data_IF_758091958512
#
_entry.id   IF_758091958512
#
_cell.length_a   1.000
_cell.length_b   1.000
_cell.length_c   1.000
_cell.angle_alpha   90.00
_cell.angle_beta   90.00
_cell.angle_gamma   90.00
#
_symmetry.space_group_name_H-M   'P 1'
#
loop_
_entity.id
_entity.type
_entity.pdbx_description
1 polymer ?
#
# COMPACT_ATOMS: atom_id res chain seq x y z
N UNK A 1 8.81 10.14 -8.04
CA UNK A 1 9.96 11.62 -8.31
C UNK A 1 11.13 11.20 -7.19
N UNK A 2 10.53 11.17 -6.05
CA UNK A 2 10.76 11.65 -4.64
C UNK A 2 11.64 9.97 -4.26
N UNK A 3 10.93 9.13 -5.14
CA UNK A 3 12.36 7.81 -4.61
C UNK A 3 13.43 7.56 -5.51
N UNK A 4 13.54 8.23 -6.43
CA UNK A 4 14.70 8.51 -7.76
C UNK A 4 15.74 9.40 -6.84
N UNK A 5 14.82 10.57 -6.29
CA UNK A 5 15.97 11.72 -6.16
C UNK A 5 15.97 11.02 -4.15
N UNK A 6 15.94 10.30 -3.90
CA UNK A 6 16.77 9.54 -2.71
C UNK A 6 17.58 8.54 -3.06
N UNK A 7 17.41 7.58 -4.19
CA UNK A 7 18.73 7.10 -4.55
C UNK A 7 19.78 7.85 -5.24
N UNK A 8 19.06 8.78 -5.37
CA UNK A 8 20.05 9.93 -6.27
C UNK A 8 21.09 10.87 -5.15
N UNK A 9 20.16 10.97 -4.58
CA UNK A 9 21.07 11.39 -3.23
C UNK A 9 22.21 10.50 -2.35
N UNK A 10 21.63 9.02 -2.23
CA UNK A 10 22.86 8.27 -1.72
C UNK A 10 24.44 8.22 -3.12
N UNK A 11 23.76 8.30 -4.25
CA UNK A 11 24.89 8.14 -5.19
C UNK A 11 25.65 9.50 -4.92
N UNK A 12 25.41 10.77 -4.96
CA UNK A 12 25.74 12.02 -4.35
C UNK A 12 26.37 11.77 -3.33
N UNK A 13 26.42 11.39 -2.07
CA UNK A 13 27.46 11.13 -0.54
C UNK A 13 28.47 10.29 -1.04
N UNK A 14 28.09 9.08 -1.94
CA UNK A 14 28.64 8.16 -2.46
C UNK A 14 28.63 7.73 -3.53
N UNK A 15 29.61 8.25 -3.96
CA UNK A 15 29.89 7.90 -5.89
C UNK A 15 29.80 6.39 -6.48
N UNK A 16 30.66 5.57 -5.78
CA UNK A 16 31.21 4.55 -5.72
C UNK A 16 29.96 3.29 -5.15
N UNK A 17 29.07 3.34 -4.24
CA UNK A 17 28.25 2.28 -3.67
C UNK A 17 27.14 2.32 -4.84
N UNK A 18 27.33 0.78 -5.45
CA UNK A 18 26.46 -0.25 -6.57
C UNK A 18 25.34 -0.19 -5.99
N UNK A 19 24.23 0.18 -6.95
CA UNK A 19 22.72 -0.45 -6.88
C UNK A 19 22.47 -1.56 -5.70
N UNK A 20 23.46 -2.33 -6.14
CA UNK A 20 23.27 -3.96 -5.14
C UNK A 20 24.01 -3.40 -3.69
N UNK A 21 24.66 -2.71 -3.62
CA UNK A 21 24.74 -2.19 -1.95
C UNK A 21 23.75 -1.07 -1.74
N UNK A 22 22.81 -0.80 -2.49
CA UNK A 22 21.79 0.04 -1.62
C UNK A 22 20.44 -0.86 -1.65
N UNK A 23 20.46 -2.27 -1.98
CA UNK A 23 19.54 -2.89 -1.85
C UNK A 23 19.35 -3.46 -1.04
N UNK A 24 21.07 -3.68 -0.09
CA UNK A 24 20.82 -4.40 0.86
C UNK A 24 19.88 -3.55 2.31
N UNK A 25 19.21 -4.02 2.87
CA UNK A 25 18.32 -3.40 4.00
C UNK A 25 19.19 -3.52 5.18
N UNK A 26 19.17 -2.04 5.76
CA UNK A 26 19.57 -1.53 6.60
C UNK A 26 21.50 -1.34 6.24
N UNK A 27 21.69 -1.19 4.93
CA UNK A 27 23.24 -1.38 4.63
C UNK A 27 23.84 -0.05 4.13
N UNK A 28 23.51 0.92 4.10
CA UNK A 28 23.27 1.73 3.47
C UNK A 28 24.42 2.62 5.28
N UNK A 29 25.75 3.56 4.16
CA UNK A 29 26.88 4.14 5.11
C UNK A 29 25.92 5.11 5.31
N UNK A 30 26.27 6.12 6.56
CA UNK A 30 25.46 7.32 6.98
C UNK A 30 25.92 8.36 5.89
N UNK A 31 24.58 8.84 5.51
CA UNK A 31 24.06 9.73 4.74
C UNK A 31 24.53 11.37 5.87
N UNK A 32 24.52 12.42 5.12
CA UNK A 32 24.58 13.81 5.70
C UNK A 32 25.50 14.43 5.62
N UNK A 33 26.59 13.90 4.90
CA UNK A 33 27.77 14.28 4.71
C UNK A 33 28.37 15.32 4.03
N UNK A 34 27.60 15.24 3.32
CA UNK A 34 27.59 16.80 1.63
C UNK A 34 26.20 17.56 2.10
N UNK A 35 25.02 16.68 1.88
CA UNK A 35 23.65 17.46 1.48
C UNK A 35 22.51 16.97 2.36
N UNK A 36 22.08 17.85 2.89
CA UNK A 36 20.53 17.54 3.80
C UNK A 36 19.23 16.84 2.50
N UNK A 37 18.11 16.54 2.51
CA UNK A 37 17.33 15.95 1.51
C UNK A 37 16.00 16.45 2.40
N UNK A 38 15.43 17.66 1.64
CA UNK A 38 13.86 18.06 1.56
C UNK A 38 12.95 17.62 0.85
N UNK A 39 11.82 16.84 0.99
CA UNK A 39 10.98 16.43 0.21
C UNK A 39 9.41 17.13 0.27
N UNK A 40 9.16 17.52 -0.87
CA UNK A 40 7.82 18.06 -0.90
C UNK A 40 6.67 17.22 -1.62
N UNK A 41 5.53 16.70 -1.09
CA UNK A 41 4.92 15.64 -1.60
C UNK A 41 3.57 16.54 -2.55
N UNK A 42 3.57 15.83 -3.83
CA UNK A 42 2.30 16.83 -4.39
C UNK A 42 1.60 15.34 -4.91
N UNK A 43 1.46 14.31 -4.02
CA UNK A 43 0.44 13.39 -4.14
C UNK A 43 -0.02 13.25 -2.48
N UNK A 44 -1.12 12.55 -2.66
CA UNK A 44 -1.83 12.30 -1.35
C UNK A 44 -1.79 10.33 -1.23
N UNK A 45 -1.09 9.43 -0.81
CA UNK A 45 -1.01 8.30 -0.66
C UNK A 45 0.48 7.85 -0.40
N UNK A 46 1.16 8.21 -1.22
CA UNK A 46 2.59 7.39 -0.76
C UNK A 46 3.66 7.67 0.36
N UNK A 47 3.34 8.56 0.79
CA UNK A 47 3.70 9.41 1.85
C UNK A 47 5.56 9.52 1.70
N UNK A 48 6.37 8.94 0.56
CA UNK A 48 7.68 9.28 0.57
C UNK A 48 8.26 10.05 0.91
N UNK A 49 7.74 11.19 1.65
CA UNK A 49 8.06 12.19 2.12
C UNK A 49 8.64 11.92 3.52
N UNK A 50 8.17 11.17 4.06
CA UNK A 50 8.29 10.73 5.43
C UNK A 50 8.82 9.45 5.41
N UNK A 51 9.51 8.86 4.63
CA UNK A 51 9.63 7.10 4.88
C UNK A 51 11.06 6.67 4.60
N UNK A 52 11.55 5.68 5.38
CA UNK A 52 12.64 5.22 4.96
C UNK A 52 12.65 4.41 3.58
N UNK A 53 12.07 4.25 2.35
CA UNK A 53 12.23 3.86 1.63
C UNK A 53 12.19 4.24 0.19
N UNK A 54 12.80 3.62 -0.74
CA UNK A 54 12.44 3.76 -2.36
C UNK A 54 12.55 3.19 -2.75
N UNK A 55 11.54 2.89 -4.06
CA UNK A 55 11.33 1.63 -4.53
C UNK A 55 11.52 2.39 -6.27
N UNK A 56 12.65 1.12 -6.87
CA UNK A 56 13.15 1.66 -8.02
C UNK A 56 12.84 0.08 -8.95
N UNK A 57 12.64 0.80 -10.03
CA UNK A 57 12.36 -0.03 -11.04
C UNK A 57 13.44 -0.63 -11.77
N UNK A 58 14.22 -1.74 -12.25
CA UNK A 58 14.58 -2.05 -13.27
C UNK A 58 13.84 -2.63 -14.38
N UNK A 59 13.36 -1.64 -15.40
CA UNK A 59 12.52 -1.80 -16.49
C UNK A 59 13.20 -2.73 -17.41
N UNK A 60 14.12 -3.38 -17.85
CA UNK A 60 15.20 -4.51 -18.40
C UNK A 60 14.57 -5.56 -17.86
N UNK A 61 14.76 -6.35 -16.20
CA UNK A 61 14.31 -6.87 -15.93
C UNK A 61 13.02 -7.31 -15.43
N UNK A 62 12.23 -5.88 -15.28
CA UNK A 62 10.56 -6.04 -14.91
C UNK A 62 10.63 -6.02 -13.56
N UNK A 63 11.89 -5.81 -12.97
CA UNK A 63 11.70 -6.43 -11.03
C UNK A 63 11.67 -4.66 -10.45
N UNK A 64 10.84 -4.51 -9.18
CA UNK A 64 10.43 -3.89 -8.25
C UNK A 64 12.22 -3.77 -7.02
N UNK A 65 12.70 -3.08 -7.33
CA UNK A 65 13.93 -3.27 -5.97
C UNK A 65 13.41 -2.29 -4.89
N UNK A 66 13.11 -2.75 -3.83
CA UNK A 66 13.08 -1.88 -2.69
C UNK A 66 14.46 -1.14 -2.21
N UNK A 67 14.74 -0.09 -1.70
CA UNK A 67 15.97 0.32 -0.93
C UNK A 67 15.48 0.93 0.25
N UNK A 68 15.95 -0.03 1.44
CA UNK A 68 14.87 0.14 2.53
C UNK A 68 16.04 0.72 3.88
N UNK A 69 16.22 1.72 4.67
CA UNK A 69 17.05 2.14 5.12
C UNK A 69 16.59 3.31 5.98
N UNK A 70 16.94 3.88 7.17
CA UNK A 70 16.35 4.93 8.09
C UNK A 70 17.18 6.00 7.46
N UNK A 71 18.46 5.50 6.73
CA UNK A 71 19.50 6.58 6.38
C UNK A 71 18.51 7.54 5.46
N UNK A 72 17.94 7.17 4.81
CA UNK A 72 16.96 7.77 3.84
C UNK A 72 15.85 8.60 3.81
N UNK A 73 15.48 8.17 4.99
CA UNK A 73 14.74 8.97 5.63
C UNK A 73 14.53 10.95 5.23
N UNK A 74 13.78 11.56 4.94
CA UNK A 74 14.27 12.77 4.21
C UNK A 74 14.63 13.42 5.51
N UNK A 75 15.31 14.73 5.71
CA UNK A 75 15.69 15.66 7.27
C UNK A 75 13.96 16.48 6.83
N UNK A 76 13.41 17.22 5.87
CA UNK A 76 12.32 18.14 6.02
C UNK A 76 11.47 17.30 5.40
N UNK A 77 10.17 16.85 5.67
CA UNK A 77 9.21 17.31 5.04
C UNK A 77 8.18 18.46 4.55
N UNK A 78 7.91 18.57 3.38
CA UNK A 78 6.72 19.60 3.46
C UNK A 78 5.39 19.01 2.81
N UNK A 79 4.64 19.62 3.24
CA UNK A 79 2.96 18.52 3.47
C UNK A 79 2.35 19.95 2.88
N UNK A 80 2.33 20.20 2.08
CA UNK A 80 1.51 21.42 1.15
C UNK A 80 0.36 21.08 0.71
N UNK A 81 -0.89 20.97 0.85
CA UNK A 81 -2.02 20.71 0.45
C UNK A 81 -2.53 21.12 -0.87
N UNK A 82 -1.79 22.33 -1.32
CA UNK A 82 -2.05 23.37 -2.83
C UNK A 82 -1.51 22.14 -3.83
N UNK A 83 -0.50 21.89 -3.63
CA UNK A 83 0.17 20.90 -4.04
C UNK A 83 -0.38 19.66 -4.82
N UNK A 84 -1.04 19.36 -4.22
CA UNK A 84 -1.83 18.16 -3.98
C UNK A 84 -3.30 18.71 -4.78
N UNK A 85 -3.66 19.42 -4.93
CA UNK A 85 -5.03 20.12 -5.18
C UNK A 85 -5.79 19.99 -6.39
N UNK A 86 -4.91 19.70 -7.58
CA UNK A 86 -5.09 19.91 -9.03
C UNK A 86 -5.02 17.89 -9.22
N UNK A 87 -4.83 17.08 -8.38
CA UNK A 87 -4.32 15.92 -8.50
C UNK A 87 -5.73 15.13 -9.50
N UNK A 88 -5.79 14.53 -10.26
CA UNK A 88 -6.52 13.61 -11.19
C UNK A 88 -7.64 12.81 -10.16
N UNK A 89 -8.84 12.58 -10.66
CA UNK A 89 -9.85 12.05 -9.88
C UNK A 89 -9.93 10.52 -9.49
N UNK A 90 -9.18 9.80 -10.31
CA UNK A 90 -8.61 8.59 -10.73
C UNK A 90 -8.04 8.06 -9.57
N UNK A 91 -6.55 8.95 -9.44
CA UNK A 91 -5.07 9.11 -8.54
C UNK A 91 -5.79 9.37 -7.07
N UNK A 92 -6.46 10.49 -6.98
CA UNK A 92 -7.13 10.47 -5.68
C UNK A 92 -7.51 9.45 -4.96
N UNK A 93 -8.27 8.15 -5.87
CA UNK A 93 -9.01 7.24 -5.38
C UNK A 93 -7.88 6.01 -5.34
N UNK A 94 -7.23 5.85 -5.97
CA UNK A 94 -6.00 4.71 -5.79
C UNK A 94 -5.02 5.74 -4.86
N UNK A 95 -4.91 6.43 -4.76
CA UNK A 95 -3.39 6.74 -3.54
C UNK A 95 -4.20 6.94 -2.24
N UNK A 96 -5.34 7.43 -2.28
CA UNK A 96 -6.17 7.65 -0.70
C UNK A 96 -6.70 6.15 -0.17
N UNK A 97 -6.77 4.98 -1.51
CA UNK A 97 -7.05 3.63 -0.87
C UNK A 97 -5.57 2.80 -0.91
N UNK A 98 -4.17 3.43 -0.95
CA UNK A 98 -3.17 3.14 -0.64
C UNK A 98 -2.85 3.19 0.73
N UNK A 99 -3.07 4.75 1.11
CA UNK A 99 -2.73 5.15 2.30
C UNK A 99 -3.74 4.58 3.34
N UNK A 100 -5.08 4.46 2.99
CA UNK A 100 -5.51 3.05 4.02
C UNK A 100 -5.25 2.31 4.43
N UNK A 101 -4.37 1.54 3.54
CA UNK A 101 -3.88 0.09 3.53
C UNK A 101 -2.54 0.60 4.36
N UNK A 102 -2.13 1.71 4.22
CA UNK A 102 -0.98 1.72 4.68
C UNK A 102 -0.97 1.87 6.07
N UNK A 103 -2.37 2.74 6.28
CA UNK A 103 -2.71 2.70 8.12
C UNK A 103 -3.01 1.09 8.85
N UNK A 104 -3.44 0.85 7.85
CA UNK A 104 -4.20 -0.77 8.39
C UNK A 104 -2.98 -1.90 8.47
N UNK A 105 -2.49 -2.01 7.68
CA UNK A 105 -1.30 -2.73 7.80
C UNK A 105 -0.26 -2.24 8.64
N UNK A 106 -0.20 -0.94 8.64
CA UNK A 106 0.67 -0.62 9.81
C UNK A 106 0.30 -0.89 11.26
N UNK A 107 -1.03 -0.50 11.66
CA UNK A 107 -2.12 -0.79 12.85
C UNK A 107 -1.78 -2.74 13.31
N UNK A 108 -1.99 -3.34 12.16
CA UNK A 108 -2.07 -5.02 12.87
C UNK A 108 -0.84 -5.92 12.31
N UNK A 109 0.74 -4.79 12.08
CA UNK A 109 1.61 -5.48 12.11
C UNK A 109 2.33 -5.70 13.12
N UNK A 110 3.15 -6.95 13.23
CA UNK A 110 3.88 -7.50 14.08
C UNK A 110 5.13 -6.27 14.64
N UNK A 111 5.13 -5.58 13.93
CA UNK A 111 6.05 -4.60 14.21
C UNK A 111 5.50 -3.39 15.17
N UNK A 112 4.09 -3.34 14.82
CA UNK A 112 3.46 -2.15 15.74
C UNK A 112 4.51 -1.28 16.88
N UNK A 113 3.87 -0.75 17.43
CA UNK A 113 4.24 0.37 18.83
C UNK A 113 3.22 0.84 19.12
N UNK A 114 3.33 1.54 20.38
CA UNK A 114 2.76 2.38 21.17
C UNK A 114 2.62 4.30 20.27
N UNK A 115 4.15 4.33 19.76
CA UNK A 115 4.55 5.64 18.98
C UNK A 115 3.62 5.76 17.24
N UNK A 116 3.47 3.80 17.11
CA UNK A 116 2.72 3.78 15.39
C UNK A 116 1.42 3.70 15.62
N UNK A 117 0.78 3.18 16.57
CA UNK A 117 -0.83 3.06 16.45
C UNK A 117 -1.36 4.17 16.56
N UNK A 118 -1.22 5.26 17.68
CA UNK A 118 -1.91 6.55 17.13
C UNK A 118 -2.08 7.30 16.04
N UNK A 119 -0.78 7.01 15.47
CA UNK A 119 -0.58 7.35 14.00
C UNK A 119 -1.60 6.79 12.90
N UNK A 120 -1.50 5.64 12.77
CA UNK A 120 -2.45 4.96 12.15
C UNK A 120 -3.58 4.60 12.13
N UNK A 121 -4.08 4.99 13.21
CA UNK A 121 -5.78 5.00 13.67
C UNK A 121 -6.49 6.18 13.39
N UNK A 122 -5.44 7.76 14.01
CA UNK A 122 -5.69 8.87 13.13
C UNK A 122 -5.74 8.77 11.92
N UNK A 123 -5.19 8.24 11.03
CA UNK A 123 -5.29 8.04 9.52
C UNK A 123 -6.59 7.79 9.23
N UNK A 124 -6.24 6.56 9.41
CA UNK A 124 -7.99 5.60 9.44
C UNK A 124 -8.99 5.95 9.10
N UNK A 125 -9.47 7.06 10.72
CA UNK A 125 -10.36 7.82 10.76
C UNK A 125 -10.36 9.11 9.68
N UNK A 126 -9.58 9.81 9.70
CA UNK A 126 -9.42 11.00 8.50
C UNK A 126 -9.77 10.19 6.94
N UNK A 127 -8.89 9.12 6.48
CA UNK A 127 -9.22 8.58 5.46
C UNK A 127 -10.81 8.47 5.33
N UNK A 128 -11.18 7.47 6.30
CA UNK A 128 -12.73 6.91 6.38
C UNK A 128 -13.68 8.23 5.84
N UNK A 129 -13.05 8.95 6.73
CA UNK A 129 -14.16 10.63 6.87
C UNK A 129 -13.96 11.46 5.48
N UNK A 130 -12.74 11.30 5.09
CA UNK A 130 -12.69 12.77 4.25
C UNK A 130 -12.28 11.85 2.42
N UNK A 131 -12.14 10.86 2.33
CA UNK A 131 -11.69 10.42 0.79
C UNK A 131 -12.72 10.12 -0.02
N UNK A 132 -13.83 10.43 0.44
CA UNK A 132 -15.18 10.49 -0.76
C UNK A 132 -15.02 11.83 -0.92
N UNK A 133 -15.10 12.75 0.01
CA UNK A 133 -15.19 14.34 -0.49
C UNK A 133 -13.97 15.06 -1.27
N UNK A 134 -12.80 14.74 -0.55
CA UNK A 134 -11.34 14.55 -1.70
C UNK A 134 -11.51 13.69 -3.01
N UNK A 135 -12.02 12.82 -3.70
CA UNK A 135 -12.25 12.36 -4.49
C UNK A 135 -13.37 13.21 -5.72
N UNK A 136 -14.09 13.83 -4.49
CA UNK A 136 -15.16 14.52 -5.41
C UNK A 136 -14.97 16.06 -5.84
N UNK A 137 -13.28 16.57 -5.30
CA UNK A 137 -12.85 17.30 -5.39
C UNK A 137 -12.82 18.86 -4.36
N UNK A 138 -13.60 18.52 -3.07
CA UNK A 138 -13.72 18.91 -2.20
C UNK A 138 -12.20 19.37 -1.39
N UNK A 139 -12.21 20.88 -1.70
CA UNK A 139 -10.20 21.02 -1.15
C UNK A 139 -10.38 20.65 0.08
N UNK A 140 -11.03 21.47 1.02
CA UNK A 140 -10.78 20.59 2.23
C UNK A 140 -10.50 19.73 2.91
N UNK A 141 -10.98 18.61 2.13
CA UNK A 141 -11.16 17.22 2.05
C UNK A 141 -9.83 16.32 1.80
N UNK A 142 -9.47 17.30 0.36
CA UNK A 142 -7.98 17.02 -0.01
C UNK A 142 -7.13 17.52 1.10
N UNK A 143 -7.07 18.49 1.66
CA UNK A 143 -5.67 18.90 2.56
C UNK A 143 -5.94 17.64 3.45
N UNK A 144 -7.16 17.40 4.10
CA UNK A 144 -7.21 16.13 5.49
C UNK A 144 -6.71 15.00 4.80
N UNK A 145 -7.06 14.46 3.51
CA UNK A 145 -5.95 13.14 2.91
C UNK A 145 -4.74 13.62 2.78
N UNK A 146 -4.07 14.74 2.17
CA UNK A 146 -2.94 14.85 2.15
C UNK A 146 -2.06 14.93 3.83
N UNK A 147 -2.70 15.58 4.65
CA UNK A 147 -2.38 15.05 6.02
C UNK A 147 -2.41 13.84 6.54
N UNK A 148 -3.41 12.94 6.82
CA UNK A 148 -3.66 11.81 6.86
C UNK A 148 -2.79 10.72 5.83
N UNK A 149 -2.17 10.93 4.84
CA UNK A 149 -1.45 9.66 4.32
C UNK A 149 -0.25 10.06 4.77
N UNK A 150 0.60 11.50 5.42
CA UNK A 150 1.72 11.70 6.36
C UNK A 150 1.64 10.79 7.38
N UNK A 151 0.41 10.80 7.58
CA UNK A 151 0.43 10.32 9.17
C UNK A 151 0.46 8.58 9.03
N UNK A 152 0.10 8.00 7.94
CA UNK A 152 0.08 6.70 8.02
C UNK A 152 1.43 6.48 7.44
N UNK A 153 1.80 7.03 6.84
CA UNK A 153 3.61 7.30 6.20
C UNK A 153 4.40 6.88 7.12
N UNK A 154 4.46 8.23 8.70
CA UNK A 154 4.89 7.78 9.62
C UNK A 154 4.91 6.27 10.47
N UNK A 155 3.73 6.05 10.60
CA UNK A 155 3.07 4.71 11.01
C UNK A 155 3.59 3.60 10.48
N UNK A 156 3.39 3.80 8.97
CA UNK A 156 4.24 2.08 8.19
C UNK A 156 5.44 1.94 8.22
N UNK A 157 6.12 3.56 7.75
CA UNK A 157 7.98 3.06 8.27
C UNK A 157 8.54 2.89 8.88
N UNK A 158 7.60 2.95 10.24
CA UNK A 158 8.07 2.52 11.64
C UNK A 158 7.18 0.61 11.31
N UNK A 159 6.18 0.49 11.90
CA UNK A 159 5.48 -0.70 11.98
C UNK A 159 5.98 -1.62 10.92
N UNK A 160 6.16 -1.43 9.74
CA UNK A 160 5.91 -2.20 8.58
C UNK A 160 4.69 -1.77 7.68
N UNK A 161 4.79 -2.81 6.72
CA UNK A 161 3.62 -3.23 6.14
C UNK A 161 3.37 -4.88 6.49
N UNK A 162 2.37 -5.27 5.27
CA UNK A 162 1.96 -6.66 5.36
C UNK A 162 1.48 -7.14 4.16
N UNK A 163 0.96 -8.20 4.02
CA UNK A 163 1.05 -8.92 2.51
C UNK A 163 0.24 -8.94 1.29
N UNK A 164 -1.04 -7.59 2.10
CA UNK A 164 -1.41 -6.87 0.66
C UNK A 164 -0.66 -5.98 -0.27
N UNK A 165 0.48 -5.24 0.36
CA UNK A 165 1.68 -4.44 0.01
C UNK A 165 2.89 -5.66 -0.98
N UNK A 166 2.67 -6.72 -0.71
CA UNK A 166 3.82 -8.21 -0.67
C UNK A 166 3.01 -8.48 -2.37
N UNK A 167 1.54 -8.91 -2.32
CA UNK A 167 0.83 -8.88 -3.59
C UNK A 167 0.59 -8.03 -4.52
N UNK A 168 0.80 -6.23 -3.72
CA UNK A 168 0.59 -5.58 -5.08
C UNK A 168 2.15 -5.31 -5.34
N UNK A 169 3.19 -5.47 -4.53
CA UNK A 169 4.50 -5.52 -5.09
C UNK A 169 4.91 -6.48 -6.82
N UNK A 170 4.26 -7.55 -6.72
CA UNK A 170 4.47 -8.61 -7.19
C UNK A 170 3.56 -8.44 -8.07
N UNK A 171 2.32 -8.00 -8.80
CA UNK A 171 1.16 -7.87 -9.26
C UNK A 171 1.42 -6.78 -10.23
N UNK A 172 1.68 -5.76 -9.92
CA UNK A 172 1.29 -4.36 -10.17
C UNK A 172 2.54 -4.51 -11.82
N UNK A 173 3.79 -5.02 -11.99
CA UNK A 173 3.91 -5.33 -12.89
C UNK A 173 4.34 -6.79 -13.88
N UNK A 174 3.49 -7.90 -13.36
CA UNK A 174 3.43 -9.03 -13.70
C UNK A 174 2.94 -9.25 -14.64
N UNK A 175 2.15 -8.77 -15.29
CA UNK A 175 1.74 -8.53 -16.62
C UNK A 175 1.58 -7.25 -17.72
N UNK A 176 2.62 -6.70 -17.28
CA UNK A 176 3.16 -5.23 -18.39
C UNK A 176 3.18 -5.92 -19.47
N UNK A 177 4.16 -7.16 -20.23
CA UNK A 177 3.91 -7.84 -21.58
C UNK A 177 2.90 -7.98 -21.99
N UNK A 178 1.89 -8.29 -21.48
CA UNK A 178 0.38 -8.50 -21.70
C UNK A 178 -0.52 -7.20 -22.07
N UNK A 179 -0.18 -6.20 -21.46
CA UNK A 179 -0.03 -4.96 -22.17
C UNK A 179 -1.40 -4.70 -20.62
N UNK A 180 -1.15 -5.36 -19.57
CA UNK A 180 -1.71 -4.66 -18.36
C UNK A 180 -0.98 -4.66 -17.61
N UNK A 181 -1.45 -2.96 -16.63
CA UNK A 181 -0.34 -2.71 -15.67
C UNK A 181 -1.17 -2.38 -14.86
N UNK A 182 -1.29 -3.60 -13.29
CA UNK A 182 -2.08 -2.46 -12.10
C UNK A 182 -1.73 -2.16 -11.81
N UNK A 183 -2.18 -0.78 -11.61
CA UNK A 183 -1.46 0.56 -10.08
C UNK A 183 -1.60 -0.30 -8.81
N UNK A 184 -0.79 0.25 -8.16
CA UNK A 184 -0.43 -0.44 -6.65
C UNK A 184 -2.04 0.11 -6.11
N UNK A 185 -1.91 1.59 -5.71
CA UNK A 185 -3.37 1.72 -5.02
C UNK A 185 -4.64 0.53 -5.59
N UNK A 186 -4.65 0.69 -6.40
CA UNK A 186 -5.92 -0.58 -7.10
C UNK A 186 -5.62 -1.86 -6.75
N UNK A 187 -4.53 -2.37 -6.88
CA UNK A 187 -4.10 -3.57 -6.12
C UNK A 187 -4.31 -3.54 -4.85
N UNK A 188 -3.83 -2.95 -4.26
CA UNK A 188 -3.69 -2.51 -2.32
C UNK A 188 -5.41 -2.65 -2.13
N UNK A 189 -6.08 -1.62 -2.99
CA UNK A 189 -7.55 -1.31 -2.71
C UNK A 189 -8.28 -2.68 -3.05
N UNK A 190 -8.06 -3.77 -3.55
CA UNK A 190 -8.36 -4.81 -4.28
C UNK A 190 -8.07 -5.99 -3.45
N UNK A 191 -7.25 -6.10 -2.98
CA UNK A 191 -6.80 -7.20 -2.02
C UNK A 191 -6.64 -6.62 -0.45
N UNK A 192 -7.07 -5.58 -0.08
CA UNK A 192 -7.16 -5.68 1.45
C UNK A 192 -8.26 -6.36 1.70
N UNK A 193 -9.71 -6.17 1.33
CA UNK A 193 -10.86 -7.14 1.79
C UNK A 193 -9.88 -8.63 2.15
N UNK A 194 -9.79 -8.77 1.41
CA UNK A 194 -9.40 -10.51 1.18
C UNK A 194 -8.02 -10.83 2.41
N UNK A 195 -7.44 -9.81 2.17
CA UNK A 195 -6.57 -9.72 3.30
C UNK A 195 -6.77 -9.65 4.96
N UNK A 196 -7.79 -8.66 5.24
CA UNK A 196 -8.39 -8.49 6.32
C UNK A 196 -8.96 -10.28 6.94
N UNK A 197 -10.02 -10.39 5.55
CA UNK A 197 -10.54 -11.65 6.35
C UNK A 197 -9.92 -13.09 6.43
N UNK A 198 -8.43 -13.32 5.91
CA UNK A 198 -7.44 -13.96 5.81
C UNK A 198 -6.71 -13.93 7.14
N UNK A 199 -6.73 -12.71 7.85
CA UNK A 199 -5.26 -12.05 9.05
C UNK A 199 -6.09 -12.35 10.12
N UNK A 200 -8.30 -12.13 9.53
CA UNK A 200 -8.93 -12.44 11.19
C UNK A 200 -9.03 -13.65 11.77
N UNK A 201 -7.98 -15.13 11.05
CA UNK A 201 -8.04 -16.10 11.48
C UNK A 201 -6.87 -16.38 12.78
N UNK A 202 -5.97 -15.20 12.89
CA UNK A 202 -4.92 -14.52 13.93
C UNK A 202 -6.06 -14.07 14.95
N UNK A 203 -6.23 -14.29 16.30
CA UNK A 203 -7.07 -13.37 17.07
C UNK A 203 -6.56 -12.24 17.77
N UNK A 204 -4.99 -11.94 17.97
CA UNK A 204 -4.43 -10.31 17.92
C UNK A 204 -4.92 -9.55 16.60
N UNK A 205 -4.83 -9.91 14.90
CA UNK A 205 -5.23 -9.17 14.13
C UNK A 205 -7.04 -9.41 13.89
N UNK A 206 -7.33 -10.18 14.70
CA UNK A 206 -9.22 -10.48 14.69
C UNK A 206 -9.22 -8.91 15.64
N UNK A 207 -8.91 -9.25 16.84
CA UNK A 207 -9.34 -7.82 17.69
C UNK A 207 -8.75 -6.63 17.10
N UNK A 208 -7.79 -6.62 16.98
CA UNK A 208 -7.23 -5.13 16.23
C UNK A 208 -8.14 -4.20 15.18
N UNK A 209 -8.24 -5.32 13.99
CA UNK A 209 -9.46 -4.81 13.15
C UNK A 209 -10.99 -4.69 13.67
N UNK A 210 -11.32 -5.54 14.92
CA UNK A 210 -12.64 -4.66 15.61
C UNK A 210 -12.30 -3.85 16.09
N UNK A 211 -10.98 -3.05 16.65
CA UNK A 211 -10.76 -1.49 17.47
C UNK A 211 -11.25 -0.66 16.11
N UNK A 212 -10.63 -1.24 14.65
CA UNK A 212 -10.72 -0.16 13.96
C UNK A 212 -11.98 0.17 13.56
N UNK A 213 -13.02 -0.89 13.05
CA UNK A 213 -13.92 -1.23 13.26
C UNK A 213 -14.98 -0.09 14.20
N UNK A 214 -14.70 -0.10 15.43
CA UNK A 214 -15.39 0.47 16.31
C UNK A 214 -14.74 2.24 16.30
N UNK A 215 -13.51 2.03 16.08
CA UNK A 215 -13.18 3.71 15.83
C UNK A 215 -13.69 4.42 14.79
N UNK A 216 -14.13 3.81 13.61
CA UNK A 216 -14.88 4.47 12.50
C UNK A 216 -16.46 4.32 12.61
N UNK A 217 -17.14 4.00 13.86
CA UNK A 217 -18.18 3.38 14.26
C UNK A 217 -19.18 2.54 13.23
N UNK A 218 -18.21 1.39 12.67
CA UNK A 218 -19.64 0.63 12.13
C UNK A 218 -20.38 -0.75 12.64
N UNK A 219 -20.31 -0.57 13.82
CA UNK A 219 -21.49 -1.24 14.72
C UNK A 219 -20.60 -2.83 14.74
N UNK A 220 -21.70 -3.67 15.15
CA UNK A 220 -21.84 -5.21 14.98
C UNK A 220 -21.31 -5.43 16.68
N UNK A 221 -22.23 -6.75 16.99
CA UNK A 221 -22.33 -7.30 18.32
C UNK A 221 -20.83 -8.25 18.45
N UNK A 222 -20.63 -8.82 18.00
CA UNK A 222 -19.56 -9.63 17.82
C UNK A 222 -18.32 -9.54 16.60
N UNK A 223 -16.91 -10.11 17.30
CA UNK A 223 -15.95 -9.75 16.71
C UNK A 223 -15.91 -10.26 15.03
N UNK A 224 -16.76 -11.26 14.57
CA UNK A 224 -16.84 -11.82 13.46
C UNK A 224 -17.49 -10.53 12.25
N UNK A 225 -18.60 -9.74 13.23
CA UNK A 225 -19.47 -9.02 12.57
C UNK A 225 -19.11 -7.56 12.93
N UNK A 226 -18.31 -7.06 13.74
CA UNK A 226 -16.99 -5.97 13.03
C UNK A 226 -16.11 -6.08 12.14
N UNK A 227 -15.43 -7.09 12.14
CA UNK A 227 -14.47 -7.71 11.02
C UNK A 227 -15.37 -7.10 9.41
N UNK A 228 -16.29 -8.40 9.51
CA UNK A 228 -17.34 -8.33 8.50
C UNK A 228 -17.65 -6.71 7.76
N UNK A 229 -17.84 -5.79 9.09
CA UNK A 229 -18.78 -4.55 8.35
C UNK A 229 -17.26 -4.01 8.40
N UNK A 230 -16.17 -3.77 8.92
CA UNK A 230 -14.96 -3.32 8.33
C UNK A 230 -14.46 -3.47 6.38
N UNK A 231 -15.02 -4.96 6.28
CA UNK A 231 -14.49 -5.92 4.78
C UNK A 231 -15.45 -4.83 3.60
N UNK A 232 -17.20 -4.63 3.89
CA UNK A 232 -17.97 -4.48 3.57
C UNK A 232 -17.86 -2.51 3.47
N UNK A 233 -17.44 -1.93 4.46
CA UNK A 233 -17.08 -1.13 4.57
C UNK A 233 -16.22 -0.24 3.61
N UNK A 234 -15.00 -1.21 3.55
CA UNK A 234 -14.19 -0.60 2.38
C UNK A 234 -14.24 -1.23 1.10
N UNK A 235 -15.22 -1.91 0.52
CA UNK A 235 -15.58 -2.62 -0.49
C UNK A 235 -16.63 -1.54 -0.54
N UNK A 236 -17.56 -0.60 0.01
CA UNK A 236 -18.30 0.25 -0.21
C UNK A 236 -17.25 1.78 -0.87
N UNK A 237 -15.78 1.99 0.11
CA UNK A 237 -14.89 2.79 -0.87
C UNK A 237 -14.77 2.67 -2.26
N UNK A 238 -14.45 1.14 -2.23
CA UNK A 238 -13.77 0.97 -3.53
C UNK A 238 -14.94 1.14 -4.72
N UNK A 239 -16.09 1.04 -4.65
CA UNK A 239 -17.31 1.44 -5.60
C UNK A 239 -17.61 2.54 -5.59
N UNK A 240 -17.52 3.22 -4.76
CA UNK A 240 -17.64 4.97 -4.49
C UNK A 240 -16.44 5.40 -5.25
N UNK A 241 -15.56 5.43 -5.18
CA UNK A 241 -14.28 5.52 -6.01
C UNK A 241 -13.70 4.85 -7.35
N UNK A 242 -14.79 4.44 -7.56
CA UNK A 242 -14.71 3.68 -9.26
C UNK A 242 -13.73 2.46 -9.31
N UNK A 243 -13.39 1.92 -8.34
CA UNK A 243 -12.11 0.77 -8.40
C UNK A 243 -12.48 -0.20 -8.38
N UNK A 244 -12.37 -1.24 -9.49
CA UNK A 244 -12.71 -2.62 -9.47
C UNK A 244 -12.54 -3.26 -7.93
N UNK A 245 -13.44 -4.32 -7.87
CA UNK A 245 -13.34 -5.31 -6.68
C UNK A 245 -12.58 -6.23 -6.80
N UNK A 246 -11.87 -6.83 -7.66
CA UNK A 246 -10.99 -8.01 -8.34
C UNK A 246 -10.77 -7.23 -9.36
N UNK A 247 -9.43 -8.55 -9.70
CA UNK A 247 -8.38 -8.23 -10.59
C UNK A 247 -9.09 -8.18 -11.82
N UNK A 248 -9.67 -9.56 -11.94
CA UNK A 248 -10.48 -9.92 -13.11
C UNK A 248 -11.58 -8.90 -14.02
N UNK A 249 -12.30 -8.03 -12.69
CA UNK A 249 -12.47 -6.67 -13.31
C UNK A 249 -11.68 -5.32 -13.96
N UNK A 250 -10.61 -5.57 -13.38
CA UNK A 250 -9.61 -4.63 -13.53
C UNK A 250 -9.31 -4.57 -15.12
N UNK A 251 -9.54 -3.39 -15.70
CA UNK A 251 -9.49 -2.84 -16.90
C UNK A 251 -10.23 -3.65 -18.09
N UNK A 252 -11.38 -4.10 -17.73
CA UNK A 252 -12.63 -5.12 -18.56
C UNK A 252 -13.66 -3.90 -18.80
N UNK A 253 -14.19 -3.33 -18.45
CA UNK A 253 -15.41 -2.36 -18.85
C UNK A 253 -14.83 -1.15 -18.40
N UNK A 254 -14.39 -0.42 -17.58
CA UNK A 254 -14.42 0.87 -16.98
C UNK A 254 -12.74 1.49 -17.22
N UNK A 255 -12.30 1.14 -16.92
CA UNK A 255 -10.77 1.02 -17.29
C UNK A 255 -10.62 1.14 -18.69
N UNK A 256 -9.77 2.38 -19.58
CA UNK A 256 -9.77 2.95 -20.86
C UNK A 256 -8.73 1.51 -20.78
N UNK A 257 -8.38 1.31 -22.19
CA UNK A 257 -7.32 0.16 -22.65
C UNK A 257 -6.00 0.55 -22.31
N UNK A 258 -5.72 1.89 -21.52
CA UNK A 258 -4.59 2.08 -21.06
C UNK A 258 -3.50 1.79 -19.62
N UNK A 259 -4.68 0.80 -18.73
CA UNK A 259 -4.11 -0.01 -18.00
C UNK A 259 -3.94 -1.73 -18.46
N UNK A 260 -4.69 -1.89 -19.75
CA UNK A 260 -4.52 -3.55 -19.78
C UNK A 260 -5.85 -4.16 -19.29
N UNK A 261 -6.00 -5.45 -19.41
CA UNK A 261 -6.90 -6.36 -19.05
C UNK A 261 -5.81 -7.95 -18.81
N UNK A 262 -6.37 -8.12 -17.55
CA UNK A 262 -5.28 -9.49 -17.35
C UNK A 262 -6.64 -10.73 -17.02
N UNK A 263 -6.28 -11.47 -18.37
CA UNK A 263 -7.20 -12.49 -19.11
C UNK A 263 -7.24 -13.82 -17.79
N UNK A 264 -7.91 -14.91 -17.57
CA UNK A 264 -7.72 -15.63 -16.66
C UNK A 264 -6.88 -16.48 -17.00
N UNK A 265 -6.53 -17.06 -18.24
CA UNK A 265 -5.50 -17.46 -18.64
C UNK A 265 -3.93 -17.21 -18.23
N UNK A 266 -3.69 -16.17 -18.36
CA UNK A 266 -2.24 -15.29 -18.24
C UNK A 266 -2.34 -15.14 -16.51
N UNK A 267 -3.52 -14.62 -15.98
CA UNK A 267 -3.52 -14.79 -14.42
C UNK A 267 -2.97 -16.25 -13.72
N UNK A 268 -3.52 -17.47 -14.37
CA UNK A 268 -3.28 -18.68 -13.79
C UNK A 268 -2.01 -19.09 -14.13
N UNK A 269 -1.46 -19.11 -15.33
CA UNK A 269 -0.39 -18.70 -15.74
C UNK A 269 0.89 -18.95 -14.74
N UNK A 270 0.84 -17.46 -14.33
CA UNK A 270 1.44 -16.62 -13.26
C UNK A 270 1.51 -17.01 -11.52
N UNK A 271 0.07 -17.09 -11.39
CA UNK A 271 -0.03 -16.67 -9.93
C UNK A 271 0.64 -17.63 -9.37
N UNK A 272 1.05 -18.70 -9.36
CA UNK A 272 2.22 -19.34 -8.56
C UNK A 272 3.25 -18.74 -8.34
N UNK A 273 4.16 -18.13 -9.56
CA UNK A 273 5.48 -17.54 -9.05
C UNK A 273 4.96 -16.06 -8.43
N UNK A 274 4.48 -15.33 -8.91
CA UNK A 274 3.64 -14.26 -7.93
C UNK A 274 3.67 -14.75 -6.99
N UNK A 275 3.18 -16.01 -6.26
CA UNK A 275 2.28 -16.35 -4.81
C UNK A 275 3.95 -16.54 -4.22
N UNK A 276 4.90 -17.17 -4.48
CA UNK A 276 6.37 -17.42 -4.08
C UNK A 276 6.89 -15.80 -3.79
N UNK A 277 6.87 -15.16 -4.89
CA UNK A 277 7.80 -13.89 -4.86
C UNK A 277 6.70 -13.17 -3.72
N UNK A 278 5.35 -12.80 -3.79
CA UNK A 278 4.83 -12.12 -2.71
C UNK A 278 5.30 -12.92 -1.11
N UNK A 279 5.29 -14.01 -0.48
CA UNK A 279 5.78 -14.53 0.22
C UNK A 279 7.14 -14.44 0.56
N UNK A 280 8.38 -14.07 -0.35
CA UNK A 280 9.76 -13.47 -0.52
C UNK A 280 9.92 -12.62 0.27
N UNK A 281 8.72 -11.38 -0.43
CA UNK A 281 8.78 -9.96 0.13
C UNK A 281 8.73 -9.32 1.44
N UNK A 282 10.07 -8.39 1.81
CA UNK A 282 10.05 -7.71 2.92
C UNK A 282 9.43 -7.88 3.94
N UNK A 283 7.71 -6.71 3.76
CA UNK A 283 6.43 -6.40 3.79
C UNK A 283 6.06 -8.28 4.18
N UNK A 284 6.26 -9.44 4.44
CA UNK A 284 5.45 -10.10 4.82
C UNK A 284 5.96 -10.48 5.50
N UNK A 285 6.91 -10.14 6.18
CA UNK A 285 7.90 -10.48 7.64
C UNK A 285 7.05 -10.26 8.46
N UNK A 286 6.51 -8.95 8.50
CA UNK A 286 5.73 -8.33 8.86
C UNK A 286 4.08 -8.33 9.75
N UNK A 287 3.37 -9.59 8.71
CA UNK A 287 2.20 -9.74 8.63
C UNK A 287 1.70 -10.31 9.63
N UNK A 288 0.48 -10.53 10.48
CA UNK A 288 0.53 -10.67 11.88
C UNK A 288 -0.03 -12.27 11.73
N UNK A 289 -0.19 -12.94 10.52
CA UNK A 289 -0.74 -14.75 10.29
C UNK A 289 0.08 -15.09 8.73
N UNK A 290 1.22 -16.02 9.29
CA UNK A 290 1.96 -16.42 8.68
C UNK A 290 1.09 -17.22 7.45
N UNK A 291 2.09 -17.23 5.95
CA UNK A 291 1.24 -17.70 5.26
C UNK A 291 2.10 -18.09 4.39
N UNK A 292 1.66 -19.14 3.43
CA UNK A 292 2.95 -20.17 2.77
C UNK A 292 2.45 -19.77 1.22
N UNK A 293 3.14 -20.44 0.57
CA UNK A 293 3.23 -20.22 -0.77
C UNK A 293 1.74 -20.43 -1.76
N UNK A 294 1.23 -21.54 -1.08
CA UNK A 294 0.60 -22.38 -1.36
C UNK A 294 -1.27 -21.47 -0.97
N UNK A 295 -0.98 -20.96 0.35
CA UNK A 295 -1.90 -20.27 0.37
C UNK A 295 -1.97 -18.49 -0.05
N UNK A 296 -1.02 -18.37 -0.29
CA UNK A 296 -0.81 -17.10 -1.30
C UNK A 296 -1.56 -17.01 -2.69
N UNK A 297 -1.23 -18.47 -2.82
CA UNK A 297 -1.77 -18.55 -4.55
C UNK A 297 -3.30 -18.62 -4.06
N UNK A 298 -3.99 -19.52 -2.91
CA UNK A 298 -5.25 -19.14 -3.10
C UNK A 298 -5.86 -17.97 -2.72
N UNK A 299 -5.01 -16.82 -1.99
CA UNK A 299 -5.43 -15.32 -1.96
C UNK A 299 -5.68 -15.07 -2.89
N UNK A 300 -4.69 -14.75 -3.81
CA UNK A 300 -4.68 -14.22 -5.00
C UNK A 300 -5.69 -14.72 -5.83
N UNK A 301 -5.77 -16.12 -6.02
CA UNK A 301 -7.35 -16.32 -6.75
C UNK A 301 -8.69 -15.90 -5.99
N UNK A 302 -8.59 -15.87 -5.12
CA UNK A 302 -9.77 -14.58 -4.18
C UNK A 302 -9.63 -13.43 -4.80
N UNK A 303 -8.57 -12.86 -4.81
CA UNK A 303 -8.94 -11.46 -5.16
C UNK A 303 -8.59 -11.46 -6.65
N UNK A 304 -8.44 -12.58 -7.27
CA UNK A 304 -8.93 -12.54 -9.07
C UNK A 304 -10.35 -12.67 -9.16
N UNK A 305 -10.94 -13.61 -8.54
CA UNK A 305 -12.63 -14.24 -8.73
C UNK A 305 -13.42 -13.46 -8.16
N UNK A 306 -13.02 -12.97 -6.97
CA UNK A 306 -14.25 -11.86 -6.11
C UNK A 306 -14.42 -13.38 -5.34
N UNK A 307 -13.57 -14.30 -4.87
CA UNK A 307 -14.36 -15.23 -4.21
C UNK A 307 -13.79 -14.96 -2.26
N UNK A 308 -14.67 -16.17 -1.53
CA UNK A 308 -14.52 -15.80 -0.03
C UNK A 308 -13.17 -16.46 0.56
N UNK A 309 -12.61 -15.89 1.56
CA UNK A 309 -11.77 -16.49 1.89
C UNK A 309 -12.03 -17.34 3.16
N UNK A 310 -11.76 -18.59 2.90
CA UNK A 310 -12.27 -19.81 3.99
C UNK A 310 -11.43 -20.74 4.69
N UNK A 311 -10.06 -20.60 4.37
CA UNK A 311 -9.05 -20.98 4.96
C UNK A 311 -8.03 -20.39 5.72
#
# INVERSE_FOLDING_TARGET
>A
PIDAAKAMWIKYEYPDVTFEDMCKVFGLPKLRQKAHFCAISSTSGTATEVTAFSIITDYEKGIKYPIADFEITPDVAIVDPDLAETMPQKLVAHTGMDAMTHAIEAYVSTAHTDYTDPLALHAIRMINADLEGSYNGDLEKREKMHNAQCLAGMAFSNALLGIVHSMAHKTGAAFADKGAHITHGAANAMYLPKVIAFNAKNAEAKKRYCEIADLINLGGTSADEKVQNLINRLRELQKTLNIPLCIRNYGADSCPAENGFVSEDVFLQRVSDIAKNAVADACTLSNPREISPEQMEKLLKCCYYDTEVDF
#
